data_IF_850467455234
#
_entry.id   IF_850467455234
#
_cell.length_a   1.000
_cell.length_b   1.000
_cell.length_c   1.000
_cell.angle_alpha   90.00
_cell.angle_beta   90.00
_cell.angle_gamma   90.00
#
_symmetry.space_group_name_H-M   'P 1'
#
loop_
_entity.id
_entity.type
_entity.pdbx_description
1 polymer ?
#
# COMPACT_ATOMS: atom_id res chain seq x y z
N UNK A 1 0.30 -2.59 13.96
CA UNK A 1 0.88 -2.11 13.17
C UNK A 1 0.48 -0.66 13.19
N UNK A 2 1.17 0.49 13.34
CA UNK A 2 0.42 1.63 12.79
C UNK A 2 1.05 2.17 11.15
N UNK A 3 -0.10 2.22 10.78
CA UNK A 3 -0.38 2.92 9.33
C UNK A 3 0.23 3.92 8.99
N UNK A 4 1.17 4.09 8.88
CA UNK A 4 2.35 5.57 8.31
C UNK A 4 2.88 5.42 7.18
N UNK A 5 2.92 6.67 6.49
CA UNK A 5 3.90 6.81 5.54
C UNK A 5 5.50 5.90 5.82
N UNK A 6 5.83 5.41 4.78
CA UNK A 6 7.28 4.47 4.96
C UNK A 6 7.25 2.85 5.67
N UNK A 7 5.98 3.01 6.19
CA UNK A 7 5.55 1.41 7.00
C UNK A 7 6.02 0.78 5.55
N UNK A 8 6.28 -0.71 5.90
CA UNK A 8 6.45 -1.55 5.27
C UNK A 8 5.26 -2.34 5.47
N UNK A 9 4.74 -3.25 4.37
CA UNK A 9 3.48 -3.93 4.76
C UNK A 9 3.96 -5.71 4.35
N UNK A 10 3.63 -6.28 5.41
CA UNK A 10 4.22 -8.16 5.49
C UNK A 10 3.76 -8.34 3.83
N UNK A 11 4.12 -10.02 3.35
CA UNK A 11 4.01 -10.03 2.55
C UNK A 11 2.78 -10.85 2.03
N UNK A 12 2.10 -10.92 3.22
CA UNK A 12 0.82 -11.76 3.63
C UNK A 12 0.18 -11.13 2.70
N UNK A 13 0.17 -9.64 2.46
CA UNK A 13 -0.84 -8.80 2.32
C UNK A 13 -1.29 -8.57 0.95
N UNK A 14 -2.34 -9.26 0.59
CA UNK A 14 -2.51 -8.93 -1.07
C UNK A 14 -2.55 -7.27 -1.43
N UNK A 15 -1.59 -7.62 -2.58
CA UNK A 15 -1.50 -6.07 -3.42
C UNK A 15 -2.33 -5.95 -4.58
N UNK A 16 -3.72 -4.63 -5.12
CA UNK A 16 -4.58 -4.62 -5.63
C UNK A 16 -4.07 -3.42 -7.02
N UNK A 17 -3.75 -4.13 -8.71
CA UNK A 17 -2.76 -3.44 -9.42
C UNK A 17 -3.76 -2.50 -9.71
N UNK A 18 -3.27 -1.29 -10.31
CA UNK A 18 -4.04 0.16 -10.89
C UNK A 18 -3.77 0.07 -12.49
N UNK A 19 -4.50 0.20 -13.39
CA UNK A 19 -4.17 0.16 -14.52
C UNK A 19 -3.00 1.96 -15.06
N UNK A 20 -2.46 1.68 -15.59
CA UNK A 20 -1.15 3.21 -16.05
C UNK A 20 -0.21 3.16 -15.00
N UNK A 21 0.01 2.77 -14.07
CA UNK A 21 0.90 3.13 -13.00
C UNK A 21 1.92 1.62 -12.25
N UNK A 22 2.60 2.09 -11.63
CA UNK A 22 3.55 0.90 -11.24
C UNK A 22 2.82 0.88 -10.16
N UNK A 23 2.48 1.45 -8.85
CA UNK A 23 1.81 1.34 -7.69
C UNK A 23 0.46 0.58 -7.55
N UNK A 24 0.54 0.00 -6.36
CA UNK A 24 -0.57 -0.73 -6.09
C UNK A 24 -1.04 -0.29 -4.86
N UNK A 25 -2.44 -0.81 -4.80
CA UNK A 25 -3.14 0.02 -3.61
C UNK A 25 -3.80 -1.64 -2.83
N UNK A 26 -4.00 -1.52 -1.35
CA UNK A 26 -4.75 -2.02 -0.31
C UNK A 26 -5.43 -1.67 0.17
N UNK A 27 -6.52 -2.21 1.15
CA UNK A 27 -7.19 -1.69 2.39
C UNK A 27 -6.86 -2.51 3.15
N UNK A 28 -6.30 -1.56 4.30
CA UNK A 28 -5.57 -1.99 5.57
C UNK A 28 -6.55 -1.08 6.54
N UNK A 29 -6.99 -1.96 7.57
CA UNK A 29 -7.75 -0.78 8.41
C UNK A 29 -8.65 0.10 8.26
N UNK A 30 -9.56 -0.09 7.46
CA UNK A 30 -10.62 0.69 6.58
C UNK A 30 -10.41 2.00 5.67
N UNK A 31 -8.50 2.00 5.49
CA UNK A 31 -8.28 2.85 4.69
C UNK A 31 -7.36 2.22 3.26
N UNK A 32 -7.71 3.08 2.11
CA UNK A 32 -7.17 2.54 0.84
C UNK A 32 -5.85 3.27 1.04
N UNK A 33 -4.64 2.72 1.04
CA UNK A 33 -3.45 3.47 0.62
C UNK A 33 -2.57 2.78 -0.35
N UNK A 34 -1.71 4.14 -1.03
CA UNK A 34 -0.70 3.77 -2.20
C UNK A 34 0.53 3.03 -1.99
N UNK A 35 1.28 1.99 -2.35
CA UNK A 35 2.16 1.26 -2.26
C UNK A 35 3.07 1.00 -3.53
N UNK A 36 4.51 1.42 -2.93
CA UNK A 36 5.08 0.77 -4.05
C UNK A 36 5.72 -0.93 -3.83
N UNK A 37 5.48 -1.87 -4.82
CA UNK A 37 5.21 -2.86 -4.82
C UNK A 37 7.07 -3.82 -4.75
N UNK A 38 8.04 -2.80 -5.11
CA UNK A 38 9.12 -3.14 -5.02
C UNK A 38 9.71 -3.39 -3.45
N UNK A 39 9.75 -2.18 -2.69
CA UNK A 39 9.50 -2.54 -1.30
C UNK A 39 8.57 -2.06 -0.45
N UNK A 40 7.17 -2.84 -0.73
CA UNK A 40 5.97 -2.99 -0.09
C UNK A 40 5.85 -1.72 0.98
N UNK A 41 6.35 -0.66 0.81
CA UNK A 41 6.34 0.80 1.49
C UNK A 41 5.25 1.64 0.75
N UNK A 42 4.19 1.95 2.31
CA UNK A 42 3.31 2.43 1.90
C UNK A 42 4.04 4.28 1.55
N UNK A 43 3.49 4.78 0.63
CA UNK A 43 3.73 6.35 -0.36
C UNK A 43 2.90 7.10 0.14
N UNK A 44 1.85 7.00 0.07
CA UNK A 44 0.35 7.67 0.24
C UNK A 44 -0.68 7.12 0.96
N UNK A 45 -1.57 8.01 1.71
CA UNK A 45 -3.10 7.31 2.69
C UNK A 45 -4.11 8.49 1.45
N UNK A 46 -4.96 7.62 1.04
CA UNK A 46 -5.79 8.49 0.44
C UNK A 46 -7.32 8.94 1.55
N UNK A 47 -7.57 8.22 2.23
CA UNK A 47 -8.55 8.82 2.87
C UNK A 47 -10.23 8.66 2.30
#
# INVERSE_FOLDING_TARGET
>A
MELNIGSTLPETIELHEVPNTKYRTVVVDNRTVVVDPGTRKIIKVIE
#
